data_IF_047842773947
#
_entry.id   IF_047842773947
#
_cell.length_a   1.000
_cell.length_b   1.000
_cell.length_c   1.000
_cell.angle_alpha   90.00
_cell.angle_beta   90.00
_cell.angle_gamma   90.00
#
_symmetry.space_group_name_H-M   'P 1'
#
loop_
_entity.id
_entity.type
_entity.pdbx_description
1 polymer ?
#
# COMPACT_ATOMS: atom_id res chain seq x y z
N UNK A 1 -12.32 -56.35 -28.49
CA UNK A 1 -12.92 -55.23 -27.61
C UNK A 1 -12.89 -54.01 -27.95
N UNK A 2 -14.25 -53.51 -28.65
CA UNK A 2 -14.88 -52.60 -29.14
C UNK A 2 -14.65 -51.23 -27.77
N UNK A 3 -13.57 -50.41 -28.39
CA UNK A 3 -13.58 -49.28 -27.53
C UNK A 3 -15.04 -48.39 -28.01
N UNK A 4 -15.47 -47.96 -27.10
CA UNK A 4 -17.01 -46.86 -27.47
C UNK A 4 -15.85 -45.58 -27.39
N UNK A 5 -15.43 -44.64 -28.50
CA UNK A 5 -15.17 -43.52 -28.42
C UNK A 5 -15.76 -42.51 -28.07
N UNK A 6 -15.62 -41.36 -27.64
CA UNK A 6 -17.21 -40.11 -27.48
C UNK A 6 -17.43 -39.89 -28.84
N UNK A 7 -18.53 -39.46 -29.36
CA UNK A 7 -19.00 -38.51 -30.13
C UNK A 7 -18.76 -36.93 -30.45
N UNK A 8 -18.37 -36.52 -31.58
CA UNK A 8 -18.13 -35.45 -31.91
C UNK A 8 -18.82 -34.38 -31.30
N UNK A 9 -20.53 -35.12 -31.39
CA UNK A 9 -21.62 -34.07 -31.28
C UNK A 9 -21.90 -34.07 -29.30
N UNK A 10 -21.37 -35.16 -28.50
CA UNK A 10 -21.59 -34.81 -27.56
C UNK A 10 -20.42 -33.81 -26.71
N UNK A 11 -19.37 -33.93 -27.21
CA UNK A 11 -18.13 -33.28 -27.40
C UNK A 11 -18.80 -31.19 -27.31
N UNK A 12 -19.34 -30.92 -28.56
CA UNK A 12 -19.89 -29.96 -29.25
C UNK A 12 -21.17 -28.82 -27.90
N UNK A 13 -21.58 -30.30 -27.16
CA UNK A 13 -22.91 -29.56 -26.83
C UNK A 13 -22.36 -29.15 -25.55
N UNK A 14 -21.02 -29.89 -24.71
CA UNK A 14 -20.52 -29.42 -23.78
C UNK A 14 -19.71 -28.27 -23.58
N UNK A 15 -19.16 -28.02 -24.95
CA UNK A 15 -18.39 -26.77 -24.85
C UNK A 15 -19.45 -25.51 -25.03
N UNK A 16 -20.71 -25.66 -26.05
CA UNK A 16 -21.37 -24.66 -26.05
C UNK A 16 -22.02 -24.56 -24.40
N UNK A 17 -22.17 -25.58 -23.55
CA UNK A 17 -23.10 -24.89 -22.58
C UNK A 17 -21.82 -24.35 -21.55
N UNK A 18 -20.62 -24.84 -21.51
CA UNK A 18 -19.17 -23.92 -21.14
C UNK A 18 -19.13 -23.03 -21.83
N UNK A 19 -19.13 -22.60 -22.45
CA UNK A 19 -19.12 -21.10 -23.13
C UNK A 19 -20.69 -20.36 -22.37
N UNK A 20 -21.66 -20.81 -22.42
CA UNK A 20 -22.57 -19.48 -22.32
C UNK A 20 -22.14 -19.71 -20.45
N UNK A 21 -22.09 -20.61 -19.74
CA UNK A 21 -21.59 -20.01 -18.14
C UNK A 21 -20.50 -19.25 -18.37
N UNK A 22 -19.33 -19.33 -19.14
CA UNK A 22 -18.37 -18.12 -19.17
C UNK A 22 -18.75 -17.54 -19.28
N UNK A 23 -19.76 -16.79 -20.12
CA UNK A 23 -19.82 -15.77 -20.06
C UNK A 23 -20.40 -14.63 -19.36
N UNK A 24 -21.40 -14.95 -18.57
CA UNK A 24 -21.54 -14.52 -17.44
C UNK A 24 -20.64 -14.58 -15.96
N UNK A 25 -20.12 -15.92 -15.48
CA UNK A 25 -18.93 -15.91 -14.58
C UNK A 25 -17.87 -15.17 -14.94
N UNK A 26 -17.44 -14.88 -16.13
CA UNK A 26 -16.12 -14.02 -16.16
C UNK A 26 -16.14 -12.16 -15.78
N UNK A 27 -17.06 -12.05 -15.88
CA UNK A 27 -17.41 -10.59 -15.55
C UNK A 27 -17.17 -10.28 -14.09
N UNK A 28 -17.98 -11.33 -13.28
CA UNK A 28 -17.68 -10.96 -11.99
C UNK A 28 -16.61 -11.63 -11.33
N UNK A 29 -16.31 -12.62 -11.80
CA UNK A 29 -14.36 -12.61 -10.99
C UNK A 29 -13.53 -12.02 -11.36
N UNK A 30 -13.24 -11.21 -12.27
CA UNK A 30 -12.84 -10.36 -12.83
C UNK A 30 -13.55 -8.89 -11.84
N UNK A 31 -14.44 -8.87 -11.50
CA UNK A 31 -14.75 -7.55 -10.79
C UNK A 31 -14.26 -7.82 -9.19
N UNK A 32 -14.51 -8.91 -9.08
CA UNK A 32 -14.38 -9.44 -7.40
C UNK A 32 -12.39 -9.45 -7.42
N UNK A 33 -11.98 -9.92 -8.31
CA UNK A 33 -10.34 -9.79 -8.44
C UNK A 33 -9.95 -8.24 -8.37
N UNK A 34 -10.45 -7.43 -8.99
CA UNK A 34 -10.36 -5.58 -8.88
C UNK A 34 -10.41 -5.12 -7.19
N UNK A 35 -11.82 -5.10 -7.15
CA UNK A 35 -11.88 -5.15 -5.48
C UNK A 35 -10.70 -5.37 -4.96
N UNK A 36 -10.87 -7.02 -4.36
CA UNK A 36 -9.69 -7.86 -3.68
C UNK A 36 -8.20 -6.70 -3.85
N UNK A 37 -7.92 -7.03 -4.84
CA UNK A 37 -6.98 -6.05 -5.55
C UNK A 37 -6.86 -4.36 -5.04
N UNK A 38 -7.73 -3.60 -4.88
CA UNK A 38 -7.80 -2.38 -4.28
C UNK A 38 -7.84 -2.33 -2.86
N UNK A 39 -8.68 -3.10 -2.29
CA UNK A 39 -8.67 -3.29 -0.47
C UNK A 39 -7.56 -4.10 -0.55
N UNK A 40 -6.56 -4.72 -0.91
CA UNK A 40 -4.96 -5.03 -0.54
C UNK A 40 -4.16 -4.16 -0.49
N UNK A 41 -4.10 -3.09 -1.68
CA UNK A 41 -3.53 -1.76 -1.88
C UNK A 41 -3.72 -0.70 -0.25
N UNK A 42 -4.70 -1.20 -0.25
CA UNK A 42 -5.30 -0.02 0.82
C UNK A 42 -4.74 -0.76 2.34
N UNK A 43 -4.65 -1.93 2.61
CA UNK A 43 -4.12 -2.34 3.82
C UNK A 43 -2.64 -2.49 3.97
N UNK A 44 -1.70 -2.43 2.95
CA UNK A 44 -0.18 -1.77 2.51
C UNK A 44 -0.16 -1.06 3.28
N UNK A 45 -0.98 0.57 2.21
CA UNK A 45 -0.64 1.81 2.79
C UNK A 45 -1.05 1.48 4.22
N UNK A 46 -2.00 0.91 4.89
CA UNK A 46 -2.25 1.52 6.63
C UNK A 46 -1.17 0.39 7.21
N UNK A 47 -0.85 -0.68 6.55
CA UNK A 47 0.51 -1.42 8.14
C UNK A 47 1.68 -0.44 7.74
N UNK A 48 2.39 0.29 6.31
CA UNK A 48 2.86 0.99 6.45
C UNK A 48 3.19 2.37 7.26
N UNK A 49 1.97 2.76 7.22
CA UNK A 49 1.08 4.18 8.24
C UNK A 49 1.88 3.60 9.52
N UNK A 50 0.97 2.70 10.05
CA UNK A 50 1.29 2.39 11.23
C UNK A 50 3.06 1.96 11.70
N UNK A 51 3.64 1.29 10.87
CA UNK A 51 5.23 1.10 10.54
C UNK A 51 5.63 2.26 11.19
N UNK A 52 5.64 3.22 10.05
CA UNK A 52 6.05 4.24 10.73
C UNK A 52 6.15 5.16 11.05
N UNK A 53 4.75 5.30 11.98
CA UNK A 53 4.37 5.92 12.87
C UNK A 53 4.98 5.75 14.34
N UNK A 54 4.71 4.13 14.50
CA UNK A 54 5.77 3.38 15.28
C UNK A 54 7.39 3.45 15.48
N UNK A 55 7.84 3.52 13.99
CA UNK A 55 9.21 3.69 13.98
C UNK A 55 9.68 4.98 14.43
N UNK A 56 8.99 5.79 13.95
CA UNK A 56 9.34 7.32 14.28
C UNK A 56 9.23 7.72 16.05
N UNK A 57 8.32 7.09 16.40
CA UNK A 57 8.12 7.04 17.99
C UNK A 57 9.01 6.90 18.87
N UNK A 58 9.80 5.24 18.62
CA UNK A 58 10.39 4.54 19.05
C UNK A 58 11.46 5.61 18.90
N UNK A 59 11.87 5.69 17.63
CA UNK A 59 13.26 7.25 17.56
C UNK A 59 13.30 8.11 18.44
N UNK A 60 11.92 8.63 18.43
CA UNK A 60 11.52 10.06 19.44
C UNK A 60 12.28 9.72 20.66
N UNK A 61 11.25 8.47 21.28
CA UNK A 61 11.26 7.83 22.16
C UNK A 61 13.16 7.59 23.30
N UNK A 62 14.44 7.56 21.97
CA UNK A 62 15.63 6.98 22.24
C UNK A 62 16.15 8.24 21.49
N UNK A 63 15.55 9.24 22.24
CA UNK A 63 15.89 10.80 21.74
C UNK A 63 17.01 10.63 20.84
N UNK A 64 16.93 10.05 19.96
CA UNK A 64 17.48 9.69 18.07
C UNK A 64 16.90 10.36 16.92
N UNK A 65 15.43 11.13 17.55
CA UNK A 65 15.05 11.83 16.52
C UNK A 65 14.32 12.60 17.55
N UNK A 66 14.28 14.06 16.85
CA UNK A 66 14.10 15.20 17.71
C UNK A 66 12.83 16.18 16.11
N UNK A 67 11.48 16.03 16.40
CA UNK A 67 10.85 16.99 15.54
C UNK A 67 9.86 18.12 16.20
N UNK A 68 9.99 19.37 15.66
CA UNK A 68 9.28 20.14 16.20
C UNK A 68 7.65 20.08 15.65
N UNK A 69 6.85 21.04 15.79
CA UNK A 69 5.70 20.49 15.33
C UNK A 69 4.98 21.01 14.46
N UNK A 70 4.36 20.75 13.64
CA UNK A 70 3.88 21.49 12.44
C UNK A 70 2.30 22.08 13.00
N UNK A 71 1.86 22.94 12.91
CA UNK A 71 -0.14 23.29 12.72
C UNK A 71 -0.76 23.07 11.71
N UNK A 72 0.04 22.70 10.72
CA UNK A 72 -0.53 22.25 9.76
C UNK A 72 -0.62 20.53 8.74
N UNK A 73 -1.53 20.30 8.52
CA UNK A 73 -1.58 18.96 7.78
C UNK A 73 -0.93 18.91 6.57
N UNK A 74 0.36 18.17 6.21
CA UNK A 74 1.43 17.72 5.12
C UNK A 74 -0.03 17.61 3.91
N UNK A 75 -0.19 17.98 2.78
CA UNK A 75 -1.19 17.62 1.46
C UNK A 75 -0.51 17.06 0.81
N UNK A 76 1.01 17.41 0.01
CA UNK A 76 1.72 17.20 -1.15
C UNK A 76 3.12 16.73 -0.20
N UNK A 77 3.91 16.26 -1.32
CA UNK A 77 5.58 16.12 -1.27
C UNK A 77 6.20 17.47 -1.52
N UNK A 78 6.33 18.11 -2.00
CA UNK A 78 6.83 19.73 -1.74
C UNK A 78 7.06 20.12 -0.22
N UNK A 79 5.79 20.37 0.46
CA UNK A 79 5.33 21.01 1.62
C UNK A 79 5.95 19.58 2.89
N UNK A 80 5.68 18.56 2.55
CA UNK A 80 6.96 17.94 3.12
C UNK A 80 8.19 17.61 3.08
N UNK A 81 8.51 17.92 2.10
CA UNK A 81 10.04 17.50 1.89
C UNK A 81 10.76 19.19 2.38
N UNK A 82 10.16 20.14 1.99
CA UNK A 82 10.75 21.91 2.83
C UNK A 82 10.23 21.73 4.13
N UNK A 83 9.67 20.82 4.75
CA UNK A 83 9.37 20.72 6.02
C UNK A 83 10.78 19.66 6.69
N UNK A 84 11.25 19.04 5.68
CA UNK A 84 11.94 18.15 6.68
C UNK A 84 13.54 18.88 6.50
N UNK A 85 13.40 19.82 5.75
CA UNK A 85 14.95 20.44 5.42
C UNK A 85 15.13 21.46 6.52
N UNK A 86 15.82 21.86 7.73
CA UNK A 86 16.21 23.40 8.72
C UNK A 86 16.06 23.10 10.01
N UNK A 87 16.14 23.77 10.71
CA UNK A 87 16.09 24.24 11.90
C UNK A 87 14.86 24.18 13.09
N UNK A 88 13.65 24.29 11.86
CA UNK A 88 12.56 23.76 12.75
C UNK A 88 11.64 22.98 12.23
N UNK A 89 12.39 22.27 11.92
CA UNK A 89 12.04 20.01 11.16
C UNK A 89 10.74 19.69 12.16
N UNK A 90 9.98 19.75 11.47
CA UNK A 90 8.42 18.64 11.99
C UNK A 90 8.48 17.43 11.25
N UNK A 91 9.21 17.55 10.07
CA UNK A 91 8.70 16.04 8.92
C UNK A 91 10.29 15.44 9.44
N UNK A 92 10.19 14.00 9.46
CA UNK A 92 11.46 13.16 8.99
C UNK A 92 11.07 12.05 7.92
N UNK A 93 11.95 11.89 7.03
CA UNK A 93 11.55 11.13 6.03
C UNK A 93 12.36 10.09 6.16
N UNK A 94 11.42 8.40 5.62
CA UNK A 94 12.03 7.10 5.70
C UNK A 94 11.70 6.97 4.02
N UNK A 95 12.70 6.18 3.82
CA UNK A 95 12.01 4.85 2.81
C UNK A 95 11.17 3.94 3.29
N UNK A 96 10.86 3.23 1.93
CA UNK A 96 10.31 2.09 2.08
C UNK A 96 11.17 1.14 2.87
N UNK A 97 12.42 0.79 1.85
CA UNK A 97 13.38 -0.30 1.90
C UNK A 97 13.64 -0.12 3.43
N UNK A 98 14.39 0.99 3.79
CA UNK A 98 15.08 1.51 5.46
C UNK A 98 13.80 0.97 6.51
N UNK A 99 12.46 1.39 6.54
CA UNK A 99 11.61 0.63 7.22
C UNK A 99 11.78 -0.83 7.14
N UNK A 100 11.60 -1.62 5.94
CA UNK A 100 11.66 -3.27 5.93
C UNK A 100 13.68 -3.92 6.37
N UNK A 101 14.53 -2.97 6.02
CA UNK A 101 15.32 -3.11 6.77
C UNK A 101 15.90 -3.49 8.01
N UNK A 102 14.45 -2.78 8.81
CA UNK A 102 14.72 -2.54 10.31
C UNK A 102 13.52 -3.02 10.49
N UNK A 103 13.09 -4.04 10.12
CA UNK A 103 12.17 -4.96 10.75
C UNK A 103 10.83 -4.25 11.00
N UNK A 104 11.01 -3.17 10.55
CA UNK A 104 9.65 -2.58 11.26
C UNK A 104 8.44 -2.63 10.11
N UNK A 105 8.63 -2.71 9.03
CA UNK A 105 7.22 -2.64 7.79
C UNK A 105 7.97 -4.22 7.21
N UNK A 106 6.89 -5.01 6.85
CA UNK A 106 6.46 -6.15 6.19
C UNK A 106 5.74 -6.26 4.40
N UNK A 107 6.03 -5.97 3.56
CA UNK A 107 5.48 -6.31 2.74
C UNK A 107 5.39 -7.64 1.81
N UNK A 108 4.59 -8.40 2.80
CA UNK A 108 4.25 -9.69 2.47
C UNK A 108 3.66 -9.62 0.64
N UNK A 109 3.70 -8.85 -0.29
CA UNK A 109 2.69 -8.91 -1.18
C UNK A 109 3.91 -8.41 -2.33
N UNK A 110 5.17 -7.67 -2.15
CA UNK A 110 5.28 -6.61 -2.87
C UNK A 110 4.99 -5.86 -3.20
N UNK A 111 3.71 -4.70 -2.70
CA UNK A 111 3.05 -4.43 -3.19
C UNK A 111 3.12 -2.87 -3.30
N UNK A 112 4.42 -1.92 -2.71
CA UNK A 112 5.11 -1.27 -2.31
C UNK A 112 6.40 -0.53 -3.13
N UNK A 113 6.40 0.40 -3.38
CA UNK A 113 7.61 0.44 -4.05
C UNK A 113 8.97 0.80 -3.27
N UNK A 114 9.83 0.22 -2.97
CA UNK A 114 11.14 0.15 -2.08
C UNK A 114 11.74 1.68 -2.44
N UNK A 115 11.71 2.11 -3.13
CA UNK A 115 12.05 3.43 -3.32
C UNK A 115 11.22 4.71 -3.09
N UNK A 116 9.87 4.20 -2.48
CA UNK A 116 9.07 5.27 -1.95
C UNK A 116 9.64 6.03 -0.68
N UNK A 117 9.40 7.41 -0.99
CA UNK A 117 9.59 8.08 0.40
C UNK A 117 8.52 8.82 0.87
N UNK A 118 8.13 7.88 2.47
CA UNK A 118 7.03 8.49 3.29
C UNK A 118 7.80 9.38 4.36
N UNK A 119 6.42 10.32 4.46
CA UNK A 119 6.96 11.55 5.06
C UNK A 119 6.09 11.31 6.79
N UNK A 120 6.83 11.66 8.07
CA UNK A 120 6.10 11.30 9.45
C UNK A 120 6.66 12.69 9.60
N UNK A 121 5.62 13.16 10.27
CA UNK A 121 5.65 14.39 11.18
C UNK A 121 4.75 14.75 12.12
N UNK A 122 5.00 15.54 12.82
CA UNK A 122 4.55 16.03 14.67
C UNK A 122 3.51 17.00 13.97
N UNK A 123 2.21 16.96 14.39
CA UNK A 123 0.87 17.66 14.27
C UNK A 123 1.01 18.42 14.97
N UNK A 124 0.65 19.27 15.50
CA UNK A 124 -0.01 20.19 16.67
C UNK A 124 -1.37 20.87 16.25
N UNK A 125 -2.61 19.96 16.63
CA UNK A 125 -3.87 21.00 16.66
C UNK A 125 -4.70 21.61 17.29
N UNK A 126 -3.60 22.33 18.31
CA UNK A 126 -3.95 23.45 19.06
C UNK A 126 -3.87 23.14 20.48
N UNK A 127 -4.58 21.70 20.94
CA UNK A 127 -4.15 21.46 22.13
C UNK A 127 -3.20 19.89 22.31
N UNK A 128 -2.74 19.44 21.54
CA UNK A 128 -1.46 18.20 21.67
C UNK A 128 -0.87 17.90 20.43
N UNK A 129 -0.07 17.69 20.67
CA UNK A 129 1.27 16.98 19.87
C UNK A 129 0.49 15.58 19.34
N UNK A 130 0.97 14.97 18.23
CA UNK A 130 0.29 13.70 17.42
C UNK A 130 1.03 13.55 16.27
N UNK A 131 1.31 12.27 16.21
CA UNK A 131 2.49 11.63 14.75
C UNK A 131 1.40 11.27 13.60
N UNK A 132 1.63 11.95 12.68
CA UNK A 132 1.28 11.68 11.76
C UNK A 132 1.64 11.36 10.26
N UNK A 133 1.12 10.21 9.29
CA UNK A 133 2.03 10.24 7.90
C UNK A 133 1.65 10.86 6.72
N UNK A 134 1.96 11.57 5.74
CA UNK A 134 1.72 11.56 4.50
C UNK A 134 2.66 10.31 3.68
N UNK A 135 1.78 9.76 2.86
CA UNK A 135 2.20 8.91 1.67
C UNK A 135 1.59 9.35 0.80
N UNK A 136 2.66 9.53 -0.41
CA UNK A 136 2.52 9.69 -1.47
C UNK A 136 1.33 8.97 -2.11
N UNK A 137 1.02 9.40 -2.99
CA UNK A 137 0.13 8.45 -4.31
C UNK A 137 1.28 7.68 -4.57
N UNK A 138 0.72 6.05 -5.58
CA UNK A 138 1.20 5.22 -5.86
C UNK A 138 2.79 4.35 -4.65
N UNK A 139 2.62 4.78 -3.50
CA UNK A 139 3.66 4.58 -2.60
C UNK A 139 3.23 2.62 -2.37
N UNK A 140 1.95 2.27 -2.85
CA UNK A 140 1.69 0.89 -2.59
C UNK A 140 0.02 0.93 -3.13
N UNK A 141 0.64 -0.28 -4.45
CA UNK A 141 -0.22 -0.79 -5.27
C UNK A 141 -0.11 -0.65 -6.60
N UNK A 142 -0.45 -0.26 -7.42
CA UNK A 142 -0.42 -0.56 -9.10
C UNK A 142 -0.22 0.79 -9.27
N UNK A 143 1.18 0.40 -9.41
CA UNK A 143 2.81 1.41 -9.68
C UNK A 143 3.72 0.86 -9.16
N UNK A 144 3.70 0.04 -7.83
CA UNK A 144 5.13 -0.89 -7.27
C UNK A 144 5.58 -1.78 -7.77
N UNK A 145 5.63 -2.17 -9.06
CA UNK A 145 6.11 -3.09 -9.85
C UNK A 145 6.49 -2.27 -11.54
N UNK A 146 7.47 -1.50 -11.67
CA UNK A 146 7.90 -1.80 -12.85
C UNK A 146 8.76 -3.39 -12.61
#
# INVERSE_FOLDING_TARGET
MQKKGFTLVELLAVIVILALLATVAVPNVVSILKKEKQNTDEIAVTNLNDAAISYAKEQISLQKLHLNSCDFTIGDVNTAVLNASGNNKCVVVYQVSFLQQNGAFDDKRNSCDSNANIYVYKYNNGKYDELRTFIPAKTCGTNGVQ
#
